data_IF_976838562961
#
_entry.id   IF_976838562961
#
_cell.length_a   1.000
_cell.length_b   1.000
_cell.length_c   1.000
_cell.angle_alpha   90.00
_cell.angle_beta   90.00
_cell.angle_gamma   90.00
#
_symmetry.space_group_name_H-M   'P 1'
#
loop_
_entity.id
_entity.type
_entity.pdbx_description
1 polymer ?
#
# COMPACT_ATOMS: atom_id res chain seq x y z
N UNK A 1 -60.03 -17.46 27.62
CA UNK A 1 -60.86 -16.54 26.83
C UNK A 1 -60.21 -16.87 24.92
N UNK A 2 -61.36 -16.83 24.70
CA UNK A 2 -61.40 -16.69 22.89
C UNK A 2 -60.25 -17.05 22.27
N UNK A 3 -59.98 -18.45 21.98
CA UNK A 3 -58.92 -18.56 20.32
C UNK A 3 -59.84 -18.16 18.98
N UNK A 4 -59.12 -17.39 18.40
CA UNK A 4 -59.79 -17.47 16.72
C UNK A 4 -59.22 -18.62 15.55
N UNK A 5 -60.20 -19.16 14.87
CA UNK A 5 -59.12 -19.72 13.80
C UNK A 5 -59.42 -19.12 12.01
N UNK A 6 -58.95 -19.48 11.60
CA UNK A 6 -58.75 -20.13 9.93
C UNK A 6 -57.90 -20.40 9.45
N UNK A 7 -57.63 -21.43 9.24
CA UNK A 7 -58.00 -22.42 8.36
C UNK A 7 -57.90 -22.26 6.83
N UNK A 8 -57.39 -22.94 5.90
CA UNK A 8 -56.68 -23.35 4.44
C UNK A 8 -57.77 -23.56 3.50
N UNK A 9 -58.07 -23.41 2.06
CA UNK A 9 -59.11 -24.73 1.69
C UNK A 9 -58.37 -24.85 -0.33
N UNK A 10 -58.31 -26.10 -0.03
CA UNK A 10 -58.30 -26.48 -1.75
C UNK A 10 -59.95 -26.68 -1.89
N UNK A 11 -60.71 -27.32 -2.81
CA UNK A 11 -60.02 -27.70 -4.38
C UNK A 11 -60.21 -26.43 -5.26
N UNK A 12 -60.25 -27.02 -6.74
CA UNK A 12 -60.88 -28.62 -7.43
C UNK A 12 -59.54 -28.28 -8.91
N UNK A 13 -59.85 -29.32 -9.39
CA UNK A 13 -59.87 -29.61 -11.00
C UNK A 13 -60.48 -29.68 -11.85
N UNK A 14 -60.43 -29.60 -13.35
CA UNK A 14 -61.20 -29.90 -14.31
C UNK A 14 -60.81 -30.53 -15.57
N UNK A 15 -61.07 -30.92 -16.43
CA UNK A 15 -60.19 -31.81 -17.80
C UNK A 15 -60.11 -30.99 -18.88
N UNK A 16 -58.80 -31.52 -19.52
CA UNK A 16 -59.06 -31.46 -21.00
C UNK A 16 -58.19 -32.41 -21.75
N UNK A 17 -58.52 -33.20 -22.38
CA UNK A 17 -57.81 -34.45 -23.18
C UNK A 17 -57.77 -34.41 -24.71
N UNK A 18 -56.54 -34.54 -25.48
CA UNK A 18 -56.85 -34.67 -26.89
C UNK A 18 -55.32 -35.45 -27.31
N UNK A 19 -55.30 -36.24 -28.12
CA UNK A 19 -54.29 -37.35 -28.33
C UNK A 19 -53.60 -37.28 -29.81
N UNK A 20 -52.13 -37.08 -29.65
CA UNK A 20 -51.55 -37.79 -30.90
C UNK A 20 -49.87 -37.79 -30.52
N UNK A 21 -49.55 -39.17 -30.56
CA UNK A 21 -48.48 -39.63 -31.22
C UNK A 21 -47.00 -38.76 -31.50
N UNK A 22 -45.35 -38.74 -31.05
CA UNK A 22 -44.62 -39.67 -31.77
C UNK A 22 -44.00 -38.67 -31.58
N UNK A 23 -42.22 -38.24 -31.13
CA UNK A 23 -41.05 -38.55 -30.82
C UNK A 23 -40.58 -37.93 -29.75
N UNK A 24 -39.14 -38.24 -29.49
CA UNK A 24 -38.05 -37.84 -28.53
C UNK A 24 -37.69 -36.59 -29.48
N UNK A 25 -37.37 -35.13 -28.55
CA UNK A 25 -36.57 -34.73 -29.00
C UNK A 25 -35.45 -34.93 -28.71
N UNK A 26 -33.75 -34.50 -29.12
CA UNK A 26 -32.34 -35.05 -28.79
C UNK A 26 -32.28 -33.84 -27.31
N UNK A 27 -31.56 -34.05 -26.45
CA UNK A 27 -31.38 -32.89 -25.13
C UNK A 27 -29.57 -32.61 -26.05
N UNK A 28 -30.00 -31.26 -26.40
CA UNK A 28 -28.79 -30.47 -26.70
C UNK A 28 -28.06 -30.19 -25.78
N UNK A 29 -27.20 -30.75 -25.03
CA UNK A 29 -26.11 -30.07 -24.16
C UNK A 29 -25.32 -28.80 -25.04
N UNK A 30 -25.07 -27.97 -23.62
CA UNK A 30 -24.73 -26.98 -23.74
C UNK A 30 -23.06 -27.03 -24.95
N UNK A 31 -23.07 -25.94 -25.91
CA UNK A 31 -21.77 -25.57 -26.75
C UNK A 31 -20.46 -25.83 -25.98
N UNK A 32 -19.89 -26.83 -25.99
CA UNK A 32 -18.31 -26.71 -25.58
C UNK A 32 -17.82 -25.49 -26.05
N UNK A 33 -16.99 -24.87 -25.39
CA UNK A 33 -16.24 -23.34 -25.41
C UNK A 33 -15.63 -24.05 -26.53
N UNK A 34 -15.29 -23.71 -27.79
CA UNK A 34 -14.16 -23.95 -28.58
C UNK A 34 -12.84 -23.06 -28.28
N UNK A 35 -11.68 -23.92 -28.33
CA UNK A 35 -10.66 -23.85 -27.76
C UNK A 35 -10.07 -22.90 -28.82
N UNK A 36 -9.70 -21.48 -28.89
CA UNK A 36 -9.49 -20.56 -29.35
C UNK A 36 -8.06 -21.19 -29.81
N UNK A 37 -7.64 -20.62 -31.11
CA UNK A 37 -6.11 -20.89 -31.59
C UNK A 37 -5.63 -20.01 -30.26
N UNK A 38 -4.01 -20.85 -29.95
CA UNK A 38 -3.50 -19.58 -29.50
C UNK A 38 -3.04 -18.38 -30.40
N UNK A 39 -3.11 -16.94 -30.27
CA UNK A 39 -2.77 -16.24 -31.12
C UNK A 39 -1.29 -16.52 -31.60
N UNK A 40 -0.85 -15.86 -32.63
CA UNK A 40 0.86 -15.62 -33.20
C UNK A 40 1.55 -14.54 -32.20
N UNK A 41 2.41 -15.25 -31.64
CA UNK A 41 3.42 -13.97 -31.12
C UNK A 41 3.69 -13.13 -31.82
N UNK A 42 3.58 -11.77 -31.17
CA UNK A 42 3.41 -10.38 -32.03
C UNK A 42 5.12 -10.40 -32.49
N UNK A 43 5.37 -9.89 -34.09
CA UNK A 43 6.90 -9.57 -34.38
C UNK A 43 7.33 -8.46 -33.55
N UNK A 44 8.39 -8.38 -33.87
CA UNK A 44 9.22 -7.16 -33.34
C UNK A 44 8.32 -5.75 -33.74
N UNK A 45 7.97 -5.56 -34.99
CA UNK A 45 7.83 -4.02 -35.55
C UNK A 45 6.40 -4.06 -35.02
N UNK A 46 5.31 -5.31 -34.73
CA UNK A 46 4.32 -4.86 -34.35
C UNK A 46 4.58 -4.18 -32.70
N UNK A 47 5.10 -5.42 -32.20
CA UNK A 47 5.81 -4.88 -30.47
C UNK A 47 6.01 -3.00 -30.44
N UNK A 48 6.67 -2.92 -31.46
CA UNK A 48 7.23 -1.95 -31.41
C UNK A 48 6.15 -0.57 -31.58
N UNK A 49 5.62 -1.11 -32.72
CA UNK A 49 4.15 -0.10 -33.25
C UNK A 49 3.25 -0.30 -31.72
N UNK A 50 3.25 -1.14 -31.39
CA UNK A 50 2.26 -1.34 -30.21
C UNK A 50 2.77 -0.59 -28.93
N UNK A 51 4.32 -0.28 -29.01
CA UNK A 51 4.89 0.66 -27.85
C UNK A 51 4.17 2.06 -28.33
N UNK A 52 4.59 2.67 -29.50
CA UNK A 52 4.59 3.85 -29.73
C UNK A 52 3.57 4.50 -29.60
N UNK A 53 2.18 3.66 -30.11
CA UNK A 53 0.65 4.09 -29.54
C UNK A 53 -0.18 3.58 -28.52
N UNK A 54 0.90 3.55 -27.25
CA UNK A 54 -0.02 3.45 -26.02
C UNK A 54 -0.74 5.00 -25.78
N UNK A 55 -1.41 5.30 -24.73
CA UNK A 55 -2.52 6.39 -24.28
C UNK A 55 -1.55 6.70 -23.12
N UNK A 56 -2.02 7.71 -22.39
CA UNK A 56 -1.45 8.49 -21.15
C UNK A 56 -1.90 7.72 -20.32
N UNK A 57 -3.11 7.45 -20.41
CA UNK A 57 -3.84 6.80 -19.12
C UNK A 57 -3.65 5.33 -19.11
N UNK A 58 -2.67 4.49 -19.89
CA UNK A 58 -2.41 3.04 -20.11
C UNK A 58 -1.95 2.68 -18.39
N UNK A 59 -2.22 1.26 -18.50
CA UNK A 59 -1.68 0.52 -16.98
C UNK A 59 -1.69 -0.20 -17.73
N UNK A 60 -0.15 -0.81 -17.12
CA UNK A 60 0.84 -1.67 -17.70
C UNK A 60 0.39 -2.98 -15.87
N UNK A 61 0.46 -4.59 -16.80
CA UNK A 61 0.24 -5.22 -15.50
C UNK A 61 1.70 -6.38 -15.56
N UNK A 62 2.20 -5.88 -14.16
CA UNK A 62 3.28 -6.16 -13.82
C UNK A 62 3.25 -7.87 -13.31
N UNK A 63 2.30 -8.79 -13.13
CA UNK A 63 2.32 -9.99 -12.84
C UNK A 63 1.04 -10.25 -13.20
N UNK A 64 0.58 -11.32 -13.94
CA UNK A 64 -1.20 -11.60 -14.31
C UNK A 64 -1.71 -12.16 -13.24
N UNK A 65 -0.64 -12.62 -12.18
CA UNK A 65 -1.67 -12.93 -10.92
C UNK A 65 -1.33 -11.52 -9.53
N UNK A 66 -0.88 -10.22 -10.17
CA UNK A 66 -1.10 -9.57 -9.05
C UNK A 66 -1.96 -8.11 -9.92
N UNK A 67 -2.81 -9.09 -9.84
CA UNK A 67 -4.21 -8.05 -10.28
C UNK A 67 -4.18 -6.50 -10.22
N UNK A 68 -4.18 -6.35 -8.63
CA UNK A 68 -4.05 -4.98 -7.60
C UNK A 68 -2.86 -4.13 -7.98
N UNK A 69 -1.81 -4.70 -8.57
CA UNK A 69 -0.45 -3.83 -9.03
C UNK A 69 -0.51 -3.66 -10.18
N UNK A 70 -0.08 -2.56 -10.76
CA UNK A 70 0.33 -1.68 -11.79
C UNK A 70 1.40 -1.26 -11.94
N UNK A 71 1.82 -1.05 -13.11
CA UNK A 71 2.31 0.41 -13.79
C UNK A 71 1.52 1.39 -14.39
N UNK A 72 1.74 2.65 -14.17
CA UNK A 72 0.66 3.72 -14.66
C UNK A 72 1.75 4.54 -15.24
N UNK A 73 1.49 5.00 -16.75
CA UNK A 73 2.37 6.08 -17.09
C UNK A 73 2.16 7.37 -16.33
N UNK A 74 2.74 8.39 -16.50
CA UNK A 74 3.03 9.62 -16.43
C UNK A 74 3.60 10.49 -17.40
N UNK A 75 2.57 12.05 -16.82
CA UNK A 75 2.58 12.97 -18.37
C UNK A 75 3.83 13.34 -18.72
N UNK A 76 3.96 13.39 -20.04
CA UNK A 76 5.08 13.14 -20.33
C UNK A 76 6.04 12.21 -20.82
N UNK A 77 5.74 10.95 -19.83
CA UNK A 77 6.57 9.60 -20.65
C UNK A 77 6.39 9.40 -21.72
N UNK A 78 6.95 8.80 -23.07
CA UNK A 78 6.40 8.26 -24.41
C UNK A 78 6.14 6.61 -24.39
N UNK A 79 5.34 6.45 -25.12
CA UNK A 79 4.77 5.24 -25.19
C UNK A 79 5.91 4.01 -25.08
N UNK A 80 6.86 4.07 -25.48
CA UNK A 80 7.81 3.57 -25.34
C UNK A 80 8.65 3.44 -24.47
N UNK A 81 9.03 4.77 -23.75
CA UNK A 81 9.30 4.74 -22.58
C UNK A 81 8.44 3.99 -21.57
N UNK A 82 7.67 4.44 -21.75
CA UNK A 82 6.20 3.42 -20.66
C UNK A 82 6.72 1.80 -20.54
N UNK A 83 6.55 1.47 -21.82
CA UNK A 83 6.64 -0.11 -21.81
C UNK A 83 7.92 -0.23 -21.61
N UNK A 84 8.94 -0.19 -21.55
CA UNK A 84 9.96 -0.66 -20.82
C UNK A 84 10.29 -0.67 -19.57
N UNK A 85 9.88 0.98 -19.38
CA UNK A 85 9.66 1.28 -17.51
C UNK A 85 8.50 -0.20 -17.24
N UNK A 86 7.71 -0.42 -17.66
CA UNK A 86 6.69 -1.99 -17.52
C UNK A 86 7.36 -2.99 -17.64
N UNK A 87 8.69 -3.30 -18.64
CA UNK A 87 9.26 -4.29 -18.74
C UNK A 87 10.48 -4.30 -17.61
N UNK A 88 10.36 -3.28 -16.64
CA UNK A 88 11.66 -3.21 -15.84
C UNK A 88 11.11 -3.42 -14.49
N UNK A 89 9.38 -3.29 -13.89
CA UNK A 89 8.94 -3.46 -13.18
C UNK A 89 8.51 -4.97 -13.06
N UNK A 90 7.82 -5.45 -14.23
CA UNK A 90 7.71 -7.03 -14.36
C UNK A 90 8.73 -7.54 -14.27
N UNK A 91 10.13 -7.54 -14.14
CA UNK A 91 11.43 -7.99 -14.00
C UNK A 91 11.70 -8.16 -12.14
N UNK A 92 11.48 -6.41 -12.02
CA UNK A 92 11.47 -6.78 -10.60
C UNK A 92 10.63 -7.14 -9.86
N UNK A 93 9.54 -7.35 -10.42
CA UNK A 93 8.14 -7.92 -9.40
C UNK A 93 8.48 -9.56 -9.76
N UNK A 94 9.27 -9.64 -10.87
CA UNK A 94 9.27 -11.64 -10.53
C UNK A 94 10.77 -11.85 -10.03
N UNK A 95 11.52 -10.62 -9.52
CA UNK A 95 12.52 -10.90 -9.07
C UNK A 95 11.88 -11.03 -7.28
N UNK A 96 11.00 -9.76 -6.82
CA UNK A 96 10.82 -10.28 -5.61
C UNK A 96 9.90 -11.23 -5.32
N UNK A 97 8.99 -11.72 -6.39
CA UNK A 97 7.83 -13.06 -6.31
C UNK A 97 9.10 -14.00 -5.84
N UNK A 98 9.96 -14.66 -6.84
CA UNK A 98 10.99 -15.47 -6.97
C UNK A 98 11.40 -15.96 -5.49
N UNK A 99 11.15 -15.19 -4.54
CA UNK A 99 11.68 -15.37 -2.97
C UNK A 99 10.33 -15.25 -1.80
N UNK A 100 10.66 -15.98 -1.00
CA UNK A 100 9.50 -16.21 0.15
C UNK A 100 8.79 -14.32 0.59
N UNK A 101 9.92 -13.67 1.30
CA UNK A 101 9.03 -12.34 1.59
C UNK A 101 9.15 -11.36 0.99
N UNK A 102 9.81 -11.30 -0.50
CA UNK A 102 9.24 -10.24 -1.67
C UNK A 102 7.68 -10.93 -2.11
N UNK A 103 7.48 -12.58 -2.18
CA UNK A 103 6.25 -13.20 -2.96
C UNK A 103 5.00 -12.73 -1.89
N UNK A 104 5.58 -12.64 -0.43
CA UNK A 104 4.14 -12.76 0.60
C UNK A 104 3.86 -11.10 0.21
N UNK A 105 4.72 -10.39 0.57
CA UNK A 105 4.27 -9.00 0.49
C UNK A 105 3.73 -8.13 -0.67
N UNK A 106 4.02 -9.05 -1.76
CA UNK A 106 3.57 -8.16 -2.54
C UNK A 106 1.87 -9.52 -3.21
N UNK A 107 1.52 -10.63 -2.44
CA UNK A 107 0.76 -11.20 -2.41
C UNK A 107 -0.63 -10.37 -1.44
N UNK A 108 0.42 -10.05 -0.04
CA UNK A 108 -1.02 -9.01 1.08
C UNK A 108 -0.84 -7.83 0.04
N UNK A 109 -0.25 -7.22 -0.70
CA UNK A 109 -0.53 -5.93 -1.24
C UNK A 109 -1.92 -6.03 -2.08
N UNK A 110 -1.53 -6.56 -2.98
CA UNK A 110 -2.06 -7.36 -3.59
C UNK A 110 -3.89 -7.90 -3.49
N UNK A 111 -3.56 -8.79 -2.31
CA UNK A 111 -5.36 -9.37 -1.50
C UNK A 111 -6.22 -7.96 -1.13
N UNK A 112 -5.26 -7.13 -0.38
CA UNK A 112 -5.98 -5.90 0.26
C UNK A 112 -6.31 -4.88 -0.87
N UNK A 113 -6.67 -5.52 -2.30
CA UNK A 113 -6.90 -4.11 -3.29
C UNK A 113 -8.74 -3.77 -3.04
N UNK A 114 -9.28 -4.65 -2.48
CA UNK A 114 -10.88 -4.29 -2.54
C UNK A 114 -11.18 -3.66 -0.94
N UNK A 115 -10.34 -3.99 -0.20
CA UNK A 115 -10.46 -3.48 1.31
C UNK A 115 -10.15 -2.33 1.20
N UNK A 116 -8.94 -1.76 0.40
CA UNK A 116 -8.17 0.03 0.35
C UNK A 116 -8.91 0.80 -0.54
N UNK A 117 -9.93 -0.32 -1.43
CA UNK A 117 -10.83 0.52 -2.22
C UNK A 117 -12.48 0.29 -2.02
N UNK A 118 -12.89 0.84 -0.65
CA UNK A 118 -14.39 0.16 -0.35
C UNK A 118 -15.53 0.89 -1.49
N UNK A 119 -15.87 -0.40 -1.69
CA UNK A 119 -17.34 -0.03 -2.93
C UNK A 119 -17.00 0.73 -4.25
N UNK A 120 -15.61 0.79 -4.65
CA UNK A 120 -15.14 0.87 -5.66
C UNK A 120 -14.97 0.03 -6.61
N UNK A 121 -15.63 0.10 -7.99
CA UNK A 121 -15.29 -1.38 -9.44
C UNK A 121 -14.01 -0.37 -10.26
N UNK A 122 -13.22 -1.45 -10.52
CA UNK A 122 -12.36 -1.20 -11.68
C UNK A 122 -13.18 -1.44 -12.94
N UNK A 123 -12.47 -0.44 -13.92
CA UNK A 123 -12.52 -0.77 -15.21
C UNK A 123 -11.27 -1.77 -15.78
N UNK A 124 -11.81 -1.57 -17.51
CA UNK A 124 -10.62 -2.55 -18.08
C UNK A 124 -9.77 -0.86 -18.21
N UNK A 125 -10.04 0.15 -18.30
CA UNK A 125 -9.15 1.32 -18.49
C UNK A 125 -8.63 2.00 -17.75
N UNK A 126 -9.42 1.79 -16.07
CA UNK A 126 -8.86 2.46 -14.98
C UNK A 126 -9.35 1.02 -14.28
N UNK A 127 -8.31 -0.14 -13.61
CA UNK A 127 -8.12 -1.25 -13.04
C UNK A 127 -8.24 -0.51 -11.52
N UNK A 128 -8.72 -1.30 -10.68
CA UNK A 128 -8.91 -1.51 -9.20
C UNK A 128 -7.50 -1.91 -8.80
N UNK A 129 -6.21 -1.14 -7.79
CA UNK A 129 -5.43 -0.98 -7.40
C UNK A 129 -4.98 -1.06 -5.99
N UNK A 130 -4.26 -1.81 -5.41
CA UNK A 130 -3.64 -1.10 -4.06
C UNK A 130 -2.02 -0.58 -4.09
N UNK A 131 -1.69 -0.92 -5.29
CA UNK A 131 -0.27 0.10 -5.77
C UNK A 131 -0.59 0.31 -6.61
N UNK A 132 0.08 1.42 -7.46
CA UNK A 132 0.00 1.94 -8.88
C UNK A 132 1.75 2.70 -8.52
N UNK A 133 2.80 2.03 -9.95
CA UNK A 133 3.81 2.27 -9.59
C UNK A 133 4.27 2.80 -11.27
N UNK A 134 4.84 4.23 -10.91
CA UNK A 134 5.29 5.21 -11.63
C UNK A 134 6.52 5.24 -11.96
N UNK A 135 6.98 5.74 -13.07
CA UNK A 135 8.39 6.18 -13.28
C UNK A 135 9.37 7.23 -12.61
N UNK A 136 10.12 7.02 -11.86
CA UNK A 136 10.63 8.52 -11.16
C UNK A 136 11.98 8.50 -11.94
N UNK A 137 12.73 8.17 -12.91
CA UNK A 137 13.59 8.41 -14.02
C UNK A 137 14.02 10.27 -13.69
N UNK A 138 12.85 10.99 -13.64
CA UNK A 138 13.30 12.52 -13.82
C UNK A 138 12.69 13.34 -12.53
N UNK A 139 12.24 12.58 -11.88
CA UNK A 139 11.79 13.07 -10.58
C UNK A 139 12.68 13.70 -9.27
N UNK A 140 12.54 14.68 -8.55
CA UNK A 140 13.25 14.91 -7.56
C UNK A 140 13.55 14.06 -6.59
N UNK A 141 12.25 13.56 -6.23
CA UNK A 141 12.62 12.44 -5.44
C UNK A 141 12.22 10.94 -6.66
N UNK A 142 13.48 10.34 -7.06
CA UNK A 142 12.85 9.06 -7.75
C UNK A 142 12.70 8.01 -7.32
N UNK A 143 12.98 8.11 -5.77
CA UNK A 143 12.09 6.49 -5.32
C UNK A 143 11.12 6.85 -4.47
N UNK A 144 10.11 7.36 -4.08
CA UNK A 144 9.22 7.65 -2.80
C UNK A 144 8.04 6.66 -3.24
N UNK A 145 7.19 6.26 -2.06
CA UNK A 145 5.92 5.74 -1.43
C UNK A 145 5.43 7.52 -1.35
N UNK A 146 3.58 7.33 -1.71
CA UNK A 146 2.75 8.06 -1.05
C UNK A 146 1.50 7.40 -0.75
N UNK A 147 0.99 7.23 0.36
CA UNK A 147 -0.78 7.22 0.62
C UNK A 147 -1.26 7.52 -0.85
N UNK A 148 -2.11 7.26 -1.38
CA UNK A 148 -3.22 7.74 -2.08
C UNK A 148 -4.22 8.34 -0.87
N UNK A 149 -4.51 9.88 -1.67
CA UNK A 149 -5.89 10.56 -0.89
C UNK A 149 -6.29 11.38 -2.17
N UNK A 150 -7.69 11.87 -1.71
CA UNK A 150 -8.55 12.67 -2.20
C UNK A 150 -7.86 14.44 -2.34
N UNK A 151 -7.06 14.37 -2.02
CA UNK A 151 -6.76 16.05 -1.96
C UNK A 151 -6.29 16.48 -0.88
N UNK A 152 -6.78 15.87 0.55
CA UNK A 152 -7.27 16.02 1.86
C UNK A 152 -5.66 14.99 3.06
N UNK A 153 -5.34 15.41 3.95
CA UNK A 153 -4.53 15.13 4.38
C UNK A 153 -5.44 13.75 5.22
N UNK A 154 -6.85 14.33 5.85
CA UNK A 154 -7.46 13.71 6.15
C UNK A 154 -8.17 11.90 5.78
N UNK A 155 -7.57 11.83 4.32
CA UNK A 155 -7.92 10.88 3.87
C UNK A 155 -6.77 9.84 3.85
N UNK A 156 -5.65 10.50 3.67
CA UNK A 156 -4.40 9.52 4.04
C UNK A 156 -4.42 8.61 5.61
N UNK A 157 -5.44 9.17 6.57
CA UNK A 157 -5.18 9.28 7.82
C UNK A 157 -5.25 7.24 8.11
N UNK A 158 -6.11 6.48 6.94
CA UNK A 158 -6.32 4.92 7.21
C UNK A 158 -5.01 4.61 6.90
N UNK A 159 -4.21 4.83 6.37
CA UNK A 159 -2.98 4.31 6.15
C UNK A 159 -1.91 3.65 7.21
N UNK A 160 -2.20 4.88 8.86
CA UNK A 160 -1.44 5.02 9.87
C UNK A 160 -1.85 3.93 10.87
N UNK A 161 -1.01 3.75 11.69
CA UNK A 161 -1.52 3.30 12.85
C UNK A 161 -1.40 4.36 14.18
N UNK A 162 -2.26 4.63 14.98
CA UNK A 162 -2.68 4.97 16.10
C UNK A 162 -2.55 4.37 17.02
N UNK A 163 -1.76 4.85 18.34
CA UNK A 163 -1.97 4.31 19.89
C UNK A 163 -1.97 2.62 19.57
N UNK A 164 -0.32 2.06 19.20
CA UNK A 164 -0.75 0.88 18.62
C UNK A 164 -1.26 0.08 18.11
N UNK A 165 -2.50 0.46 17.30
CA UNK A 165 -3.52 -0.08 15.91
C UNK A 165 -3.40 0.16 14.87
N UNK A 166 -3.44 -0.87 13.98
CA UNK A 166 -3.55 -0.88 12.67
C UNK A 166 -4.77 0.04 12.30
N UNK A 167 -4.29 1.04 11.55
CA UNK A 167 -5.85 1.48 10.38
C UNK A 167 -6.48 0.83 9.73
N UNK A 168 -7.11 1.42 8.95
CA UNK A 168 -8.30 0.32 7.66
C UNK A 168 -7.26 0.25 6.66
N UNK A 169 -5.95 0.82 6.00
CA UNK A 169 -5.29 0.66 5.26
C UNK A 169 -5.44 1.62 3.86
N UNK A 170 -4.77 2.30 3.09
CA UNK A 170 -5.36 3.02 2.07
C UNK A 170 -4.39 2.09 0.51
N UNK A 171 -4.51 2.46 -0.44
CA UNK A 171 -4.19 2.21 -1.40
C UNK A 171 -2.63 3.07 -1.68
N UNK A 172 -1.40 2.64 -2.67
CA UNK A 172 -0.42 3.78 -2.72
C UNK A 172 -0.20 3.79 -4.03
N UNK A 173 0.59 4.94 -4.01
CA UNK A 173 1.42 5.46 -5.32
C UNK A 173 2.73 5.38 -5.45
N UNK A 174 3.84 4.42 -6.06
CA UNK A 174 5.02 4.79 -5.77
C UNK A 174 5.92 4.77 -6.97
N UNK A 175 6.87 5.83 -6.83
CA UNK A 175 7.83 6.07 -8.02
C UNK A 175 9.10 5.32 -7.08
N UNK A 176 9.25 4.67 -8.45
CA UNK A 176 10.97 4.19 -8.44
C UNK A 176 11.66 4.64 -9.45
N UNK A 177 13.15 4.19 -9.21
CA UNK A 177 14.16 4.65 -10.36
C UNK A 177 14.64 3.67 -11.52
N UNK A 178 13.92 3.36 -12.58
CA UNK A 178 14.59 2.10 -13.09
C UNK A 178 16.09 2.82 -13.67
N UNK A 179 16.32 3.57 -13.66
CA UNK A 179 17.49 4.23 -14.50
C UNK A 179 18.63 3.94 -13.38
N UNK A 180 18.38 3.88 -11.66
CA UNK A 180 19.31 4.10 -10.44
C UNK A 180 19.93 2.87 -10.31
N UNK A 181 21.03 3.31 -9.96
CA UNK A 181 22.63 2.23 -9.56
C UNK A 181 21.93 1.32 -8.65
N UNK A 182 22.18 -0.25 -8.72
CA UNK A 182 22.32 -1.30 -7.74
C UNK A 182 21.10 -1.54 -8.56
N UNK A 183 20.81 -2.76 -7.16
CA UNK A 183 19.51 -4.11 -7.53
C UNK A 183 18.05 -3.78 -7.82
N UNK A 184 17.58 -3.10 -8.79
CA UNK A 184 16.12 -2.04 -8.87
C UNK A 184 15.27 -3.01 -8.46
N UNK A 185 14.87 -4.42 -8.68
CA UNK A 185 14.63 -5.09 -7.45
C UNK A 185 14.24 -4.88 -5.67
N UNK A 186 15.51 -4.38 -5.37
CA UNK A 186 15.55 -3.99 -3.83
C UNK A 186 14.99 -2.63 -3.59
N UNK A 187 15.62 -1.77 -4.71
CA UNK A 187 15.12 -0.06 -4.74
C UNK A 187 12.78 -0.15 -4.97
N UNK A 188 12.54 -1.17 -6.02
CA UNK A 188 11.09 -1.33 -5.75
C UNK A 188 10.52 -1.90 -4.55
N UNK A 189 11.49 -3.08 -4.08
CA UNK A 189 11.04 -3.64 -2.93
C UNK A 189 10.82 -2.38 -1.34
N UNK A 190 11.98 -1.99 -1.68
CA UNK A 190 11.62 -0.66 -0.27
C UNK A 190 10.39 -0.31 -0.30
N UNK A 191 9.96 0.57 -1.74
CA UNK A 191 9.42 1.51 -1.86
C UNK A 191 7.52 0.29 -1.87
N UNK A 192 7.42 -0.35 -1.99
CA UNK A 192 6.98 -1.78 -1.65
C UNK A 192 6.55 -2.17 -0.24
N UNK A 193 7.20 -2.25 0.90
CA UNK A 193 7.55 -2.20 1.71
C UNK A 193 6.88 -1.42 2.66
N UNK A 194 7.22 0.22 2.18
CA UNK A 194 5.77 1.58 2.85
C UNK A 194 4.35 0.94 2.23
N UNK A 195 4.68 0.32 0.67
CA UNK A 195 2.77 0.35 0.18
C UNK A 195 2.31 -1.01 1.05
N UNK A 196 2.93 -2.24 1.55
CA UNK A 196 2.49 -3.00 2.14
C UNK A 196 1.86 -2.34 3.59
N UNK A 197 2.52 -1.27 4.09
CA UNK A 197 2.77 -0.48 5.42
C UNK A 197 1.14 0.05 5.04
N UNK A 198 1.30 0.83 4.53
CA UNK A 198 0.13 1.97 3.83
C UNK A 198 -1.10 0.48 3.76
N UNK A 199 -1.40 -0.40 2.81
CA UNK A 199 -2.31 -0.89 2.62
C UNK A 199 -2.77 -1.88 3.86
N UNK A 200 -1.74 -1.93 5.15
CA UNK A 200 -2.53 -2.75 6.10
C UNK A 200 -2.11 -1.50 7.30
N UNK A 201 -2.60 -0.35 7.16
CA UNK A 201 -2.70 0.74 8.54
C UNK A 201 -1.53 0.38 9.21
N UNK A 202 -0.16 0.44 8.89
CA UNK A 202 0.94 0.01 10.07
C UNK A 202 2.02 1.51 9.33
N UNK A 203 1.59 2.76 8.78
CA UNK A 203 2.75 3.67 8.57
C UNK A 203 2.62 4.33 9.80
N UNK A 204 4.32 5.24 10.00
CA UNK A 204 3.99 5.94 11.08
C UNK A 204 3.22 7.08 10.55
N UNK A 205 2.50 7.85 11.72
CA UNK A 205 1.67 9.18 10.74
C UNK A 205 2.36 10.49 10.99
N UNK A 206 2.36 11.32 9.94
CA UNK A 206 3.03 12.25 9.73
C UNK A 206 1.92 13.31 11.29
N UNK A 207 3.19 14.11 11.64
CA UNK A 207 2.37 15.21 12.94
C UNK A 207 1.19 15.91 12.20
N UNK A 208 1.23 16.32 10.93
CA UNK A 208 -0.12 17.15 10.20
C UNK A 208 -1.16 16.46 9.74
N UNK A 209 -1.06 15.15 9.63
CA UNK A 209 -2.10 14.10 10.18
C UNK A 209 -2.90 13.42 10.95
N UNK A 210 -2.17 13.42 12.21
CA UNK A 210 -2.61 13.36 13.33
C UNK A 210 -3.72 14.19 14.27
N UNK A 211 -3.77 13.83 15.28
CA UNK A 211 -4.45 14.70 16.37
C UNK A 211 -3.61 15.09 17.21
N UNK A 212 -2.22 15.49 16.82
CA UNK A 212 -1.67 16.27 17.69
C UNK A 212 -1.01 17.78 17.18
N UNK A 213 -1.07 17.73 15.62
CA UNK A 213 -0.65 18.60 14.20
C UNK A 213 -1.07 20.04 15.30
N UNK A 214 -2.17 20.25 16.42
CA UNK A 214 -2.28 21.48 16.88
C UNK A 214 -1.81 21.31 18.51
N UNK A 215 -1.46 20.75 18.77
CA UNK A 215 -0.70 20.04 20.63
C UNK A 215 -0.26 21.13 21.37
N UNK A 216 -0.77 21.17 22.66
CA UNK A 216 -0.42 22.73 23.08
C UNK A 216 0.90 22.70 23.40
N UNK A 217 1.77 21.94 23.75
CA UNK A 217 3.48 21.80 23.78
C UNK A 217 3.93 22.95 22.55
N UNK A 218 3.37 22.75 21.56
CA UNK A 218 3.83 23.57 20.25
C UNK A 218 3.33 25.38 20.52
N UNK A 219 2.61 25.74 21.61
CA UNK A 219 2.30 26.82 21.88
C UNK A 219 2.95 27.41 23.28
N UNK A 220 3.77 26.83 23.52
CA UNK A 220 4.31 26.85 24.75
C UNK A 220 5.69 28.14 24.78
N UNK A 221 6.35 27.78 23.53
CA UNK A 221 7.35 28.69 22.77
C UNK A 221 7.18 28.88 21.37
N UNK A 222 5.96 30.10 20.46
CA UNK A 222 5.73 30.33 19.69
C UNK A 222 6.81 30.65 18.33
N UNK A 223 7.93 31.11 19.18
CA UNK A 223 9.30 31.75 18.46
C UNK A 223 10.06 30.44 17.98
N UNK A 224 9.21 28.69 18.48
CA UNK A 224 10.43 27.86 18.25
C UNK A 224 9.43 26.38 17.59
N UNK A 225 8.01 26.74 17.65
CA UNK A 225 6.95 25.93 17.39
C UNK A 225 7.01 25.22 15.47
N UNK A 226 7.58 25.70 14.84
CA UNK A 226 7.96 25.45 13.69
C UNK A 226 9.22 24.43 13.84
N UNK A 227 10.26 24.89 14.26
CA UNK A 227 11.45 24.04 14.23
C UNK A 227 10.97 22.41 15.17
N UNK A 228 10.25 22.44 16.41
CA UNK A 228 9.58 21.61 17.30
C UNK A 228 8.58 20.88 16.54
N UNK A 229 7.56 21.21 15.39
CA UNK A 229 7.02 20.56 14.84
C UNK A 229 7.58 19.38 13.43
N UNK A 230 8.80 20.50 12.82
CA UNK A 230 9.83 20.03 11.95
C UNK A 230 10.61 18.61 12.48
N UNK A 231 11.27 18.93 14.08
CA UNK A 231 11.69 17.98 14.85
C UNK A 231 11.28 16.49 14.51
N UNK A 232 9.73 16.51 14.86
CA UNK A 232 9.03 15.29 15.28
C UNK A 232 8.27 14.99 14.24
N UNK A 233 8.34 15.92 12.73
CA UNK A 233 8.00 14.89 11.66
C UNK A 233 9.44 14.15 11.12
N UNK A 234 10.75 15.16 11.29
CA UNK A 234 11.65 14.66 10.51
C UNK A 234 11.69 12.82 11.47
N UNK A 235 11.53 12.79 12.90
CA UNK A 235 11.55 12.05 13.69
C UNK A 235 10.46 10.84 13.25
N UNK A 236 9.46 11.03 12.99
CA UNK A 236 8.49 10.36 12.80
C UNK A 236 8.85 9.55 11.01
N UNK A 237 9.00 10.32 10.07
CA UNK A 237 9.65 9.65 8.67
C UNK A 237 10.92 8.87 9.03
N UNK A 238 11.64 8.88 10.07
CA UNK A 238 12.82 8.06 10.50
C UNK A 238 12.83 7.27 10.66
N UNK A 239 11.45 7.56 11.61
CA UNK A 239 11.00 6.01 12.33
C UNK A 239 10.46 4.79 10.98
N UNK A 240 9.74 5.32 10.25
CA UNK A 240 8.96 4.54 9.18
C UNK A 240 10.23 3.82 8.50
N UNK A 241 11.24 4.90 7.57
CA UNK A 241 12.32 4.53 7.10
C UNK A 241 13.49 3.62 7.97
N UNK A 242 13.40 3.92 8.83
CA UNK A 242 14.29 2.73 10.01
C UNK A 242 13.39 1.01 10.05
N UNK A 243 11.94 1.60 9.85
CA UNK A 243 11.30 0.21 9.98
C UNK A 243 11.22 -0.40 8.23
N UNK A 244 11.00 0.26 7.35
CA UNK A 244 10.91 -0.50 6.14
C UNK A 244 12.31 -1.09 5.92
N UNK A 245 13.84 -0.35 5.83
CA UNK A 245 14.72 -0.75 5.87
C UNK A 245 14.58 -1.99 7.27
N UNK A 246 14.31 -2.52 8.05
CA UNK A 246 14.58 -3.25 8.61
C UNK A 246 15.62 -3.30 10.03
N UNK A 247 15.52 -2.20 10.62
CA UNK A 247 16.68 -1.12 11.68
C UNK A 247 16.00 -1.03 12.58
N UNK A 248 14.47 -1.45 12.91
CA UNK A 248 13.55 -1.64 13.90
C UNK A 248 12.48 -2.34 13.17
N UNK A 249 11.41 -3.14 14.19
CA UNK A 249 10.38 -3.71 13.90
C UNK A 249 9.55 -2.69 13.54
N UNK A 250 8.35 -3.23 12.35
CA UNK A 250 7.10 -2.88 12.69
C UNK A 250 6.57 -3.40 13.33
N UNK A 251 5.83 -2.58 14.58
CA UNK A 251 4.99 -3.14 15.74
C UNK A 251 3.57 -3.76 15.40
N UNK A 252 2.99 -4.10 16.41
CA UNK A 252 1.27 -4.92 16.20
C UNK A 252 1.16 -5.17 14.56
N UNK A 253 2.40 -6.28 14.25
CA UNK A 253 2.20 -7.03 12.54
C UNK A 253 1.26 -8.62 13.62
N UNK A 254 0.44 -8.84 12.26
CA UNK A 254 -0.60 -10.30 12.46
C UNK A 254 0.86 -11.16 12.33
N UNK A 255 0.90 -12.16 13.31
CA UNK A 255 2.02 -13.27 13.52
C UNK A 255 3.59 -12.75 13.83
N UNK A 256 3.49 -12.03 14.35
CA UNK A 256 5.07 -10.62 14.24
C UNK A 256 5.63 -11.24 12.75
N UNK A 257 4.61 -10.50 12.00
CA UNK A 257 5.62 -10.52 10.29
C UNK A 257 5.40 -9.56 9.69
N UNK A 258 6.80 -8.80 9.37
CA UNK A 258 6.29 -7.76 8.06
C UNK A 258 7.28 -7.55 7.11
N UNK A 259 7.31 -7.85 6.44
CA UNK A 259 8.61 -7.31 5.26
C UNK A 259 9.29 -6.53 5.19
N UNK A 260 10.24 -5.93 5.18
CA UNK A 260 11.50 -5.35 5.08
C UNK A 260 13.06 -5.30 3.85
N UNK A 261 13.52 -4.57 3.73
CA UNK A 261 14.40 -4.53 2.96
C UNK A 261 15.48 -5.00 2.90
N UNK A 262 15.82 -4.76 4.77
CA UNK A 262 16.93 -6.26 5.10
C UNK A 262 16.47 -7.73 4.46
N UNK A 263 15.10 -7.70 5.31
CA UNK A 263 14.72 -9.65 5.15
C UNK A 263 14.77 -9.32 3.25
N UNK A 264 14.14 -8.84 2.48
CA UNK A 264 14.31 -8.68 0.84
C UNK A 264 16.01 -9.12 0.85
N UNK A 265 16.67 -8.28 1.62
CA UNK A 265 18.40 -8.43 1.33
C UNK A 265 18.54 -10.01 1.39
N UNK A 266 18.73 -10.53 2.30
CA UNK A 266 18.79 -11.63 3.26
C UNK A 266 18.80 -12.82 1.89
N UNK A 267 17.35 -12.66 1.27
CA UNK A 267 16.68 -13.99 0.37
C UNK A 267 17.43 -13.77 -0.75
N UNK A 268 17.75 -12.69 -0.77
CA UNK A 268 18.66 -12.41 -2.32
C UNK A 268 19.86 -12.25 -2.51
N UNK A 269 20.49 -12.83 -1.21
CA UNK A 269 22.42 -12.43 -0.68
C UNK A 269 22.81 -10.89 -0.45
N UNK A 270 22.51 -10.19 -0.88
CA UNK A 270 22.43 -8.78 -0.41
C UNK A 270 22.78 -8.59 0.89
N UNK A 271 24.09 -7.74 1.56
CA UNK A 271 24.52 -7.51 2.73
C UNK A 271 23.05 -6.14 3.06
N UNK A 272 23.13 -6.93 4.21
CA UNK A 272 22.25 -5.92 5.15
C UNK A 272 22.23 -4.26 5.18
N UNK A 273 21.69 -3.43 5.20
CA UNK A 273 21.76 -2.10 5.35
C UNK A 273 21.85 -1.68 7.04
N UNK A 274 22.49 -0.96 7.62
CA UNK A 274 23.04 -1.01 9.31
C UNK A 274 22.64 0.51 9.13
N UNK A 275 21.51 0.93 8.55
CA UNK A 275 21.84 2.58 8.33
C UNK A 275 20.58 2.99 7.42
N UNK A 276 20.09 4.13 7.29
CA UNK A 276 19.01 4.93 6.18
C UNK A 276 19.90 6.23 6.19
N UNK A 277 20.56 6.61 5.08
CA UNK A 277 21.23 7.68 4.53
C UNK A 277 22.59 8.02 5.58
N UNK A 278 23.04 6.93 6.51
CA UNK A 278 23.94 7.35 7.61
C UNK A 278 23.17 7.54 8.86
N UNK A 279 22.15 7.85 9.05
CA UNK A 279 21.31 7.79 9.97
C UNK A 279 21.20 6.40 10.70
N UNK A 280 20.92 5.89 11.75
CA UNK A 280 20.72 4.95 12.59
C UNK A 280 19.77 5.38 13.45
N UNK A 281 19.10 4.36 14.51
CA UNK A 281 17.97 4.05 15.43
C UNK A 281 18.94 4.04 17.00
N UNK A 282 19.73 4.83 16.90
CA UNK A 282 20.65 5.07 18.11
C UNK A 282 20.74 5.82 19.24
N UNK A 283 19.50 6.66 18.86
CA UNK A 283 19.64 8.12 19.69
C UNK A 283 20.62 8.93 19.29
N UNK A 284 21.55 8.62 18.69
CA UNK A 284 22.76 9.92 18.47
C UNK A 284 23.35 10.78 16.97
N UNK A 285 21.89 10.27 15.94
CA UNK A 285 21.73 11.55 15.47
C UNK A 285 21.37 12.95 15.79
N UNK A 286 21.72 13.69 14.81
CA UNK A 286 21.08 15.35 15.11
C UNK A 286 19.52 15.48 15.52
N UNK A 287 18.68 14.61 15.04
CA UNK A 287 16.76 14.52 15.32
C UNK A 287 17.01 14.19 16.69
N UNK A 288 17.54 13.14 17.67
CA UNK A 288 18.08 12.60 18.36
C UNK A 288 18.03 13.81 19.13
N UNK A 289 18.78 14.33 19.20
CA UNK A 289 19.56 15.38 20.20
C UNK A 289 18.81 16.56 19.94
N UNK A 290 17.91 17.46 18.98
CA UNK A 290 17.40 18.41 18.86
C UNK A 290 15.99 17.87 19.68
N UNK A 291 15.22 16.87 19.53
CA UNK A 291 13.96 15.96 20.26
C UNK A 291 14.52 16.03 21.06
N UNK A 292 14.98 15.33 22.30
CA UNK A 292 16.37 15.93 23.35
C UNK A 292 15.71 17.17 24.08
N UNK A 293 16.76 18.10 23.16
CA UNK A 293 16.76 19.22 23.52
C UNK A 293 15.16 19.71 23.61
N UNK A 294 14.48 19.79 22.89
CA UNK A 294 12.96 20.53 22.95
C UNK A 294 12.23 19.85 24.52
N UNK A 295 12.29 18.48 24.07
CA UNK A 295 11.52 17.62 25.15
C UNK A 295 11.59 18.27 26.73
N UNK A 296 13.51 18.38 26.84
CA UNK A 296 13.82 18.77 28.60
C UNK A 296 12.93 20.67 28.45
N UNK A 297 13.14 21.09 26.82
CA UNK A 297 12.83 22.60 27.18
C UNK A 297 11.38 22.66 27.39
N UNK A 298 10.67 21.38 26.95
CA UNK A 298 9.20 21.78 27.21
C UNK A 298 8.39 20.80 27.91
N UNK A 299 8.76 20.08 29.25
CA UNK A 299 8.49 19.78 29.91
C UNK A 299 7.93 19.84 31.22
N UNK A 300 6.95 20.14 30.82
CA UNK A 300 6.11 20.61 31.78
C UNK A 300 5.07 19.56 33.01
N UNK A 301 5.88 18.15 33.09
CA UNK A 301 5.47 17.19 34.07
C UNK A 301 5.71 18.15 35.76
N UNK A 302 4.83 17.93 36.07
CA UNK A 302 5.22 18.03 37.59
C UNK A 302 6.04 16.73 38.48
N UNK A 303 6.67 17.35 39.42
CA UNK A 303 7.93 16.33 40.47
C UNK A 303 7.30 14.41 39.91
N UNK A 304 6.05 14.12 40.82
CA UNK A 304 5.27 12.95 40.88
C UNK A 304 5.03 12.56 39.81
N UNK A 305 4.50 13.23 38.67
CA UNK A 305 4.35 12.81 36.90
C UNK A 305 5.99 12.10 36.46
N UNK A 306 7.11 12.99 36.63
CA UNK A 306 8.48 12.65 36.44
C UNK A 306 8.96 11.43 37.20
N UNK A 307 8.57 11.45 38.08
CA UNK A 307 8.67 10.22 39.33
C UNK A 307 8.05 9.19 39.26
N UNK A 308 6.65 8.86 38.37
CA UNK A 308 5.83 7.57 38.26
C UNK A 308 5.94 7.14 36.43
N UNK A 309 7.00 8.20 36.06
CA UNK A 309 7.63 7.90 34.44
C UNK A 309 7.00 8.05 33.45
N UNK A 310 5.75 8.93 33.75
CA UNK A 310 4.52 9.42 32.75
C UNK A 310 5.62 10.07 31.71
N UNK A 311 5.38 9.61 30.14
CA UNK A 311 5.79 10.37 29.35
C UNK A 311 5.84 12.37 29.09
N UNK A 312 6.53 12.66 28.70
CA UNK A 312 6.40 14.82 28.63
C UNK A 312 4.83 13.96 27.56
N UNK A 313 5.09 15.75 27.23
CA UNK A 313 4.25 15.81 26.54
C UNK A 313 4.87 15.83 25.19
N UNK A 314 5.92 16.16 24.88
CA UNK A 314 6.29 16.07 23.88
C UNK A 314 6.94 14.49 23.23
N UNK A 315 7.35 13.42 24.25
CA UNK A 315 7.04 12.02 24.33
C UNK A 315 6.00 11.54 23.85
N UNK A 316 5.04 11.68 24.52
CA UNK A 316 3.65 11.31 24.40
C UNK A 316 2.91 11.74 22.93
N UNK A 317 3.26 12.51 22.39
CA UNK A 317 3.06 12.55 20.75
C UNK A 317 3.35 11.88 19.66
N UNK A 318 5.34 11.57 20.15
CA UNK A 318 5.94 10.71 19.14
C UNK A 318 5.53 9.26 19.68
N UNK A 319 5.24 9.08 21.06
CA UNK A 319 4.41 7.51 21.49
C UNK A 319 3.28 6.93 21.17
N UNK A 320 2.58 8.19 21.30
CA UNK A 320 0.90 8.37 20.60
C UNK A 320 1.15 7.70 18.52
N UNK A 321 1.52 7.78 17.91
CA UNK A 321 1.95 7.44 16.46
C UNK A 321 3.14 6.93 15.91
N UNK A 322 4.59 6.92 16.93
CA UNK A 322 5.48 5.65 16.49
C UNK A 322 5.31 4.12 17.24
N UNK A 323 4.08 4.40 17.74
CA UNK A 323 3.70 2.82 18.41
C UNK A 323 2.03 2.31 17.75
#
# INVERSE_FOLDING_TARGET
MKLRSSSFSKPSSSFGSSSSTSRPRSDSLPAKPETAKPKPLASPAELQAGKDNLKPTDYGVVDPKLQGIRTRRDNGQSGAQFADFTQDVRNSTNKLTSRPVGNQMLNDINGRTQAVNPGATGTQSKPLTAMDIYSGRNSALPNSHVPRNDGTLSSTRPAYRYDGQPGAGTASDVKYNENGSGPRFNSLGHESVHAWRASNGLQVSPLAASKHSDADVFKQHPSHSANMKDTVDNRLRLTEEFETVGLRPTPHTKNNWAPSENAIRAEHGLPARQDYSGLKPDGKNSNDVAFQNYDQGTDARNFFQKLSGQPSPFQKIVGDLEK
#
